data_IF_060348015976
#
_entry.id   IF_060348015976
#
_cell.length_a   1.000
_cell.length_b   1.000
_cell.length_c   1.000
_cell.angle_alpha   90.00
_cell.angle_beta   90.00
_cell.angle_gamma   90.00
#
_symmetry.space_group_name_H-M   'P 1'
#
loop_
_entity.id
_entity.type
_entity.pdbx_description
1 polymer ?
#
# COMPACT_ATOMS: atom_id res chain seq x y z
N UNK A 1 1.00 1.97 -15.36
CA UNK A 1 0.51 0.86 -14.62
C UNK A 1 -0.30 0.77 -13.59
N UNK A 2 -0.75 -0.48 -13.32
CA UNK A 2 -1.53 -0.60 -11.71
C UNK A 2 -0.01 -1.60 -11.40
N UNK A 3 0.09 -1.02 -10.13
CA UNK A 3 0.14 -1.91 -9.58
C UNK A 3 0.09 -2.63 -8.61
N UNK A 4 0.41 -4.46 -8.78
CA UNK A 4 -0.09 -5.22 -7.56
C UNK A 4 0.91 -6.18 -6.37
N UNK A 5 0.34 -5.77 -5.30
CA UNK A 5 1.50 -6.37 -4.25
C UNK A 5 0.44 -7.42 -2.96
N UNK A 6 1.39 -7.88 -2.54
CA UNK A 6 0.54 -8.74 -1.46
C UNK A 6 0.28 -7.95 0.38
N UNK A 7 1.03 -7.41 0.62
CA UNK A 7 1.15 -6.90 1.52
C UNK A 7 1.47 -5.25 1.59
N UNK A 8 0.88 -4.33 2.16
CA UNK A 8 1.36 -3.04 2.59
C UNK A 8 1.63 -2.73 3.94
N UNK A 9 2.84 -2.57 4.23
CA UNK A 9 3.10 -2.13 5.63
C UNK A 9 3.99 -0.79 5.42
N UNK A 10 5.40 -0.47 5.91
CA UNK A 10 5.87 0.55 5.56
C UNK A 10 6.30 1.25 3.86
N UNK A 11 5.89 0.68 3.30
CA UNK A 11 5.64 1.10 1.93
C UNK A 11 7.01 1.09 1.17
N UNK A 12 7.81 0.53 1.56
CA UNK A 12 9.11 0.39 0.83
C UNK A 12 9.03 -0.02 -0.99
N UNK A 13 8.57 -1.52 -0.61
CA UNK A 13 8.49 -2.26 -1.78
C UNK A 13 7.59 -1.41 -2.67
N UNK A 14 6.28 -0.65 -2.29
CA UNK A 14 5.39 0.07 -3.24
C UNK A 14 6.52 0.96 -4.30
N UNK A 15 7.04 1.74 -2.95
CA UNK A 15 7.79 2.93 -3.06
C UNK A 15 9.21 2.56 -4.47
N UNK A 16 9.45 1.48 -4.24
CA UNK A 16 10.76 1.21 -5.14
C UNK A 16 10.27 0.66 -6.48
N UNK A 17 9.10 0.43 -6.54
CA UNK A 17 8.57 -0.03 -7.52
C UNK A 17 7.98 1.24 -8.34
N UNK A 18 7.07 2.03 -8.12
CA UNK A 18 6.76 3.59 -8.08
C UNK A 18 7.85 4.06 -9.15
N UNK A 19 9.17 3.95 -8.44
CA UNK A 19 10.34 4.81 -8.85
C UNK A 19 10.87 3.76 -10.19
N UNK A 20 10.73 2.54 -10.18
CA UNK A 20 10.91 2.17 -11.37
C UNK A 20 10.28 2.78 -12.50
N UNK A 21 9.07 3.19 -11.54
CA UNK A 21 8.16 2.74 -13.53
C UNK A 21 8.33 3.93 -13.81
N UNK A 22 8.56 5.29 -12.68
CA UNK A 22 8.84 6.31 -13.09
C UNK A 22 10.33 6.82 -14.44
N UNK A 23 11.38 5.89 -13.62
CA UNK A 23 12.48 5.84 -14.38
C UNK A 23 12.01 5.74 -15.76
N UNK A 24 11.27 4.26 -15.94
CA UNK A 24 11.04 3.67 -17.57
C UNK A 24 10.00 4.87 -18.09
N UNK A 25 9.68 6.31 -17.96
CA UNK A 25 8.94 7.17 -18.58
C UNK A 25 7.29 6.90 -18.52
N UNK A 26 7.01 5.92 -17.27
CA UNK A 26 5.55 5.19 -17.30
C UNK A 26 4.73 6.24 -16.50
N UNK A 27 3.21 6.38 -16.04
CA UNK A 27 2.47 6.73 -15.18
C UNK A 27 2.11 5.38 -14.09
N UNK A 28 2.18 5.61 -13.21
CA UNK A 28 1.02 4.89 -12.22
C UNK A 28 -0.39 5.36 -12.03
N UNK A 29 -1.35 4.73 -12.31
CA UNK A 29 -2.68 4.44 -12.02
C UNK A 29 -3.28 4.51 -10.59
N UNK A 30 -2.37 3.67 -9.63
CA UNK A 30 -2.84 3.30 -8.29
C UNK A 30 -2.04 1.85 -8.23
N UNK A 31 -2.53 1.43 -7.07
CA UNK A 31 -1.80 0.42 -6.51
C UNK A 31 -3.03 -0.53 -5.70
N UNK A 32 -3.22 -1.77 -6.18
CA UNK A 32 -3.73 -2.67 -5.15
C UNK A 32 -3.36 -3.83 -4.54
N UNK A 33 -4.12 -3.62 -3.24
CA UNK A 33 -3.41 -4.74 -2.19
C UNK A 33 -3.79 -4.97 -1.82
N UNK A 34 -3.37 -6.40 -1.32
CA UNK A 34 -4.41 -7.96 -0.62
C UNK A 34 -4.32 -7.39 0.78
N UNK A 35 -3.24 -7.52 1.35
CA UNK A 35 -3.46 -7.21 2.49
C UNK A 35 -3.04 -5.56 3.10
N UNK A 36 -3.76 -4.77 3.72
CA UNK A 36 -2.95 -3.25 3.95
C UNK A 36 -2.55 -3.75 5.60
N UNK A 37 -1.08 -3.11 6.20
CA UNK A 37 -1.53 -2.67 8.05
C UNK A 37 -1.59 -1.95 8.03
N UNK A 38 -2.91 -1.16 8.47
CA UNK A 38 -3.16 0.63 8.39
C UNK A 38 -2.70 1.17 9.64
N UNK A 39 -2.57 -0.07 10.65
CA UNK A 39 -1.57 0.85 11.95
C UNK A 39 0.15 1.05 11.79
N UNK A 40 0.24 0.84 10.21
CA UNK A 40 1.70 1.20 9.43
C UNK A 40 1.73 2.36 8.78
N UNK A 41 2.85 3.32 8.57
CA UNK A 41 2.66 4.48 8.00
C UNK A 41 2.41 4.11 6.44
N UNK A 42 3.13 3.22 5.89
CA UNK A 42 2.98 3.00 4.38
C UNK A 42 1.90 3.77 3.61
N UNK A 43 0.64 3.51 3.89
CA UNK A 43 -0.66 4.09 3.50
C UNK A 43 -0.58 5.68 3.32
N UNK A 44 -0.33 6.08 4.42
CA UNK A 44 -0.39 7.40 4.51
C UNK A 44 0.84 8.49 3.93
N UNK A 45 2.09 7.96 3.81
CA UNK A 45 3.04 8.01 2.70
C UNK A 45 2.63 7.85 1.42
N UNK A 46 1.64 6.71 1.43
CA UNK A 46 1.28 6.80 -0.08
C UNK A 46 0.00 7.53 -0.95
N UNK A 47 -0.44 8.23 0.51
CA UNK A 47 -1.65 8.89 0.02
C UNK A 47 -1.05 10.75 0.00
N UNK A 48 -0.24 10.63 0.77
CA UNK A 48 0.66 12.26 0.87
C UNK A 48 0.69 12.43 -0.43
N UNK A 49 1.45 11.38 -1.40
CA UNK A 49 2.43 11.47 -2.51
C UNK A 49 1.17 11.32 -4.05
N UNK A 50 -0.28 11.65 -3.27
CA UNK A 50 -1.41 11.72 -4.54
C UNK A 50 -1.17 10.06 -4.98
N UNK A 51 -1.08 9.02 -4.89
CA UNK A 51 -1.62 7.41 -5.37
C UNK A 51 -2.79 7.58 -4.99
N UNK A 52 -3.55 6.90 -5.54
CA UNK A 52 -4.53 5.91 -5.10
C UNK A 52 -3.98 4.47 -4.79
N UNK A 53 -4.89 4.41 -3.33
CA UNK A 53 -4.21 2.83 -3.01
C UNK A 53 -5.57 2.01 -2.59
N UNK A 54 -5.83 0.91 -3.05
CA UNK A 54 -7.11 -0.01 -2.87
C UNK A 54 -6.28 -1.17 -2.18
N UNK A 55 -7.43 -1.15 -1.12
CA UNK A 55 -6.79 -2.53 -0.48
C UNK A 55 -7.75 -3.60 0.09
N UNK A 56 -7.82 -4.89 -0.34
CA UNK A 56 -8.77 -5.96 -0.75
C UNK A 56 -9.33 -5.67 0.78
N UNK A 57 -8.04 -5.80 2.38
CA UNK A 57 -8.52 -6.14 3.27
C UNK A 57 -7.32 -5.38 4.06
N UNK A 58 -7.84 -4.56 4.94
CA UNK A 58 -7.42 -3.40 6.06
C UNK A 58 -7.57 -3.65 7.23
N UNK A 59 -6.24 -3.80 7.64
CA UNK A 59 -5.92 -4.21 9.16
C UNK A 59 -5.47 -3.09 9.97
N UNK A 60 -6.51 -3.16 11.40
CA UNK A 60 -6.10 -2.06 12.55
C UNK A 60 -5.76 -2.55 13.28
N UNK A 61 -5.73 -3.64 13.63
CA UNK A 61 -4.64 -4.05 14.56
C UNK A 61 -4.54 -5.49 15.00
N UNK A 62 -3.25 -5.91 15.28
CA UNK A 62 -2.88 -7.61 15.34
C UNK A 62 -3.03 -7.97 17.42
N UNK A 63 -2.97 -6.86 17.71
CA UNK A 63 -2.76 -7.09 19.12
C UNK A 63 -3.22 -7.83 19.93
N UNK A 64 -2.46 -8.68 20.75
CA UNK A 64 -3.01 -10.19 21.47
C UNK A 64 -3.23 -11.74 20.34
N UNK A 65 -2.74 -11.53 19.35
CA UNK A 65 -2.91 -12.65 18.20
C UNK A 65 -4.21 -12.17 17.71
N UNK A 66 -4.65 -11.38 17.67
CA UNK A 66 -6.21 -11.41 16.93
C UNK A 66 -6.56 -10.11 15.67
N UNK A 67 -6.90 -10.77 14.69
CA UNK A 67 -6.60 -9.59 13.44
C UNK A 67 -8.39 -8.97 13.95
N UNK A 68 -8.02 -7.59 13.79
CA UNK A 68 -9.37 -6.57 13.74
C UNK A 68 -9.23 -5.55 12.49
N UNK A 69 -10.17 -5.67 11.24
CA UNK A 69 -10.09 -5.07 10.86
C UNK A 69 -10.61 -3.61 10.50
N UNK A 70 -10.75 -2.86 9.77
CA UNK A 70 -10.99 -1.11 9.37
C UNK A 70 -12.96 -1.12 9.11
N UNK A 71 -13.77 -1.18 9.43
CA UNK A 71 -14.81 -0.56 9.29
C UNK A 71 -14.61 0.03 8.22
#
# INVERSE_FOLDING_TARGET
MLVIDDFLANGKASQALISIIKQAGATVAGLGIVIEKSFQGGRAELDAQGYRVESLARVKSLAGGKVTFIE
#
